data_IF_719662570267
#
_entry.id   IF_719662570267
#
_cell.length_a   1.000
_cell.length_b   1.000
_cell.length_c   1.000
_cell.angle_alpha   90.00
_cell.angle_beta   90.00
_cell.angle_gamma   90.00
#
_symmetry.space_group_name_H-M   'P 1'
#
loop_
_entity.id
_entity.type
_entity.pdbx_description
1 polymer ?
#
# COMPACT_ATOMS: atom_id res chain seq x y z
N UNK A 1 4.75 10.44 -31.81
CA UNK A 1 4.81 10.94 -30.56
C UNK A 1 6.32 10.45 -30.37
N UNK A 2 7.44 11.58 -30.02
CA UNK A 2 8.50 11.14 -29.56
C UNK A 2 7.97 10.83 -27.96
N UNK A 3 9.11 9.94 -27.57
CA UNK A 3 8.84 9.54 -26.45
C UNK A 3 9.79 10.87 -25.10
N UNK A 4 9.78 10.73 -23.74
CA UNK A 4 10.72 11.65 -23.45
C UNK A 4 12.06 11.47 -22.98
N UNK A 5 12.36 10.55 -23.22
CA UNK A 5 13.79 10.22 -23.46
C UNK A 5 14.19 10.25 -24.86
N UNK A 6 13.83 10.34 -25.84
CA UNK A 6 13.86 10.52 -27.69
C UNK A 6 13.89 12.26 -27.47
N UNK A 7 13.20 13.11 -26.75
CA UNK A 7 13.10 14.70 -26.32
C UNK A 7 14.08 15.16 -25.88
N UNK A 8 14.35 14.23 -24.78
CA UNK A 8 15.44 14.69 -23.68
C UNK A 8 16.57 14.24 -24.37
N UNK A 9 17.56 13.66 -24.85
CA UNK A 9 18.47 13.50 -25.58
C UNK A 9 18.51 14.06 -27.12
N UNK A 10 17.82 14.63 -27.35
CA UNK A 10 17.56 15.70 -28.63
C UNK A 10 18.11 17.15 -27.62
N UNK A 11 17.91 17.77 -26.57
CA UNK A 11 17.92 18.60 -26.16
C UNK A 11 19.24 18.70 -25.02
N UNK A 12 19.34 17.18 -24.68
CA UNK A 12 21.25 17.48 -24.65
C UNK A 12 22.14 17.43 -25.37
N UNK A 13 22.11 17.53 -26.66
CA UNK A 13 22.58 17.74 -27.82
C UNK A 13 22.87 19.25 -28.28
N UNK A 14 21.94 20.12 -27.64
CA UNK A 14 21.63 21.53 -28.04
C UNK A 14 22.80 22.23 -27.21
N UNK A 15 23.71 21.60 -25.81
CA UNK A 15 24.59 22.62 -25.47
C UNK A 15 25.27 21.18 -24.95
N UNK A 16 26.78 22.02 -24.43
CA UNK A 16 27.92 20.62 -23.98
C UNK A 16 27.34 20.55 -22.77
N UNK A 17 27.10 21.21 -21.99
CA UNK A 17 26.88 20.94 -20.61
C UNK A 17 25.94 20.28 -20.17
N UNK A 18 24.81 19.77 -21.18
CA UNK A 18 23.60 18.89 -20.87
C UNK A 18 24.12 17.90 -21.56
N UNK A 19 24.93 17.72 -22.27
CA UNK A 19 25.13 15.87 -22.39
C UNK A 19 25.74 15.14 -21.36
N UNK A 20 26.09 16.21 -20.18
CA UNK A 20 26.57 15.12 -18.91
C UNK A 20 25.46 14.69 -18.24
N UNK A 21 24.07 15.12 -18.24
CA UNK A 21 22.79 14.68 -18.02
C UNK A 21 22.32 13.43 -18.89
N UNK A 22 22.51 13.19 -20.54
CA UNK A 22 22.39 12.05 -21.28
C UNK A 22 23.13 10.98 -20.62
N UNK A 23 24.71 11.16 -20.68
CA UNK A 23 25.47 10.64 -20.12
C UNK A 23 25.57 9.93 -18.95
N UNK A 24 25.20 11.01 -17.66
CA UNK A 24 24.64 10.28 -16.19
C UNK A 24 23.42 9.27 -16.12
N UNK A 25 22.38 9.74 -17.34
CA UNK A 25 21.47 9.19 -16.89
C UNK A 25 21.76 7.63 -18.04
N UNK A 26 21.94 7.00 -18.82
CA UNK A 26 22.33 6.17 -19.66
C UNK A 26 23.11 5.38 -18.36
N UNK A 27 23.91 5.84 -17.65
CA UNK A 27 24.85 5.13 -16.80
C UNK A 27 23.77 4.17 -15.68
N UNK A 28 22.99 5.60 -14.80
CA UNK A 28 22.08 5.75 -13.85
C UNK A 28 21.04 4.40 -14.29
N UNK A 29 20.30 4.53 -15.28
CA UNK A 29 19.16 3.66 -15.88
C UNK A 29 19.26 1.91 -16.01
N UNK A 30 20.67 1.62 -16.25
CA UNK A 30 21.43 0.35 -16.34
C UNK A 30 21.70 0.04 -15.04
N UNK A 31 22.06 0.90 -14.06
CA UNK A 31 22.55 0.33 -12.89
C UNK A 31 21.19 0.35 -11.74
N UNK A 32 20.61 1.01 -11.68
CA UNK A 32 18.90 1.05 -11.18
C UNK A 32 18.10 0.14 -11.58
N UNK A 33 17.96 -0.08 -12.97
CA UNK A 33 17.22 -1.24 -13.62
C UNK A 33 17.76 -2.25 -12.87
N UNK A 34 19.24 -2.64 -12.29
CA UNK A 34 19.52 -4.21 -11.82
C UNK A 34 19.47 -4.03 -10.37
N UNK A 35 19.39 -2.57 -9.74
CA UNK A 35 18.92 -3.00 -8.33
C UNK A 35 17.71 -3.10 -8.08
N UNK A 36 16.66 -2.11 -8.68
CA UNK A 36 15.37 -2.19 -8.66
C UNK A 36 14.95 -4.06 -8.58
N UNK A 37 15.98 -5.12 -9.44
CA UNK A 37 15.46 -6.51 -9.19
C UNK A 37 15.89 -6.64 -8.14
N UNK A 38 16.57 -6.05 -7.24
CA UNK A 38 16.66 -6.88 -6.22
C UNK A 38 15.21 -6.73 -5.10
N UNK A 39 14.65 -5.87 -5.81
CA UNK A 39 13.03 -5.49 -4.49
C UNK A 39 12.47 -6.84 -4.53
N UNK A 40 12.55 -7.94 -5.11
CA UNK A 40 11.89 -9.13 -5.06
C UNK A 40 12.46 -10.53 -4.27
N UNK A 41 13.56 -9.96 -3.55
CA UNK A 41 14.35 -10.68 -2.10
C UNK A 41 13.36 -10.88 -1.22
N UNK A 42 12.51 -9.37 -1.15
CA UNK A 42 11.59 -9.21 0.36
C UNK A 42 10.10 -9.24 -0.16
N UNK A 43 10.12 -8.46 -1.72
CA UNK A 43 8.59 -7.94 -1.87
C UNK A 43 8.17 -9.02 -2.89
N UNK A 44 8.59 -10.73 -3.22
CA UNK A 44 7.32 -11.04 -3.85
C UNK A 44 6.08 -11.44 -4.05
N UNK A 45 5.59 -10.92 -2.80
CA UNK A 45 4.16 -10.31 -2.75
C UNK A 45 3.22 -9.78 -3.13
N UNK A 46 4.04 -8.68 -3.37
CA UNK A 46 3.66 -7.40 -4.36
C UNK A 46 3.62 -7.48 -5.26
N UNK A 47 2.95 -6.36 -6.17
CA UNK A 47 3.43 -5.98 -7.13
C UNK A 47 4.57 -5.85 -8.01
N UNK A 48 5.38 -5.92 -9.02
CA UNK A 48 6.08 -5.52 -9.53
C UNK A 48 6.78 -3.92 -9.46
N UNK A 49 7.70 -3.79 -8.40
CA UNK A 49 8.11 -2.72 -8.13
C UNK A 49 9.96 -2.50 -9.11
N UNK A 50 9.78 -3.52 -10.34
CA UNK A 50 11.18 -3.62 -11.04
C UNK A 50 11.62 -2.31 -12.33
N UNK A 51 12.30 -2.04 -13.29
CA UNK A 51 12.32 -1.28 -14.23
C UNK A 51 11.28 -1.08 -14.96
N UNK A 52 10.60 -2.53 -15.08
CA UNK A 52 9.26 -2.19 -15.94
C UNK A 52 8.20 -1.17 -14.99
N UNK A 53 7.82 -1.25 -13.99
CA UNK A 53 7.41 -0.33 -13.33
C UNK A 53 7.87 1.42 -13.89
N UNK A 54 8.98 1.74 -13.40
CA UNK A 54 9.68 2.78 -13.63
C UNK A 54 9.28 3.45 -15.34
N UNK A 55 9.07 2.66 -16.49
CA UNK A 55 8.63 2.61 -17.44
C UNK A 55 7.57 3.02 -17.64
N UNK A 56 6.67 2.49 -17.09
CA UNK A 56 4.83 2.25 -17.22
C UNK A 56 4.42 4.27 -16.46
N UNK A 57 5.56 4.55 -15.49
CA UNK A 57 5.06 5.76 -14.78
C UNK A 57 5.68 6.65 -15.62
N UNK A 58 6.85 6.22 -16.43
CA UNK A 58 7.10 7.44 -17.71
C UNK A 58 6.12 7.13 -18.92
N UNK A 59 5.21 6.32 -19.56
CA UNK A 59 4.34 6.15 -20.07
C UNK A 59 3.02 6.76 -19.78
N UNK A 60 2.64 6.76 -18.49
CA UNK A 60 1.86 7.35 -18.32
C UNK A 60 1.74 8.94 -18.18
N UNK A 61 3.01 9.80 -17.82
CA UNK A 61 3.34 10.70 -17.73
C UNK A 61 3.46 11.46 -19.40
N UNK A 62 4.17 10.83 -20.04
CA UNK A 62 3.92 10.96 -22.03
C UNK A 62 2.58 11.43 -22.23
N UNK A 63 1.98 10.11 -21.27
CA UNK A 63 0.16 10.20 -22.08
C UNK A 63 -0.54 11.97 -22.26
N UNK A 64 -0.17 12.11 -20.42
CA UNK A 64 -0.69 13.45 -19.47
C UNK A 64 -0.08 14.45 -20.51
N UNK A 65 1.49 14.35 -20.59
CA UNK A 65 1.64 15.85 -21.52
C UNK A 65 1.25 15.95 -22.92
N UNK A 66 1.63 14.90 -23.57
CA UNK A 66 1.82 14.64 -25.36
C UNK A 66 2.73 15.89 -25.79
N UNK A 67 1.77 16.13 -26.60
CA UNK A 67 3.13 16.68 -27.29
C UNK A 67 3.58 18.07 -26.42
N UNK A 68 3.30 18.52 -25.38
CA UNK A 68 3.82 19.13 -24.19
C UNK A 68 4.97 19.07 -23.70
N UNK A 69 5.39 17.68 -23.68
CA UNK A 69 6.44 16.97 -23.24
C UNK A 69 7.82 18.14 -23.95
N UNK A 70 7.71 18.41 -25.02
CA UNK A 70 9.01 19.58 -25.30
C UNK A 70 9.05 20.80 -24.45
N UNK A 71 8.13 21.29 -23.76
CA UNK A 71 8.39 22.84 -22.99
C UNK A 71 9.08 22.15 -22.04
N UNK A 72 9.25 21.01 -21.44
CA UNK A 72 10.32 20.31 -20.67
C UNK A 72 11.69 20.65 -20.65
N UNK A 73 12.31 21.35 -19.48
CA UNK A 73 13.67 21.64 -20.04
C UNK A 73 14.86 20.48 -20.08
N UNK A 74 15.73 20.36 -20.45
CA UNK A 74 17.15 19.02 -20.46
C UNK A 74 16.61 18.54 -18.79
N UNK A 75 17.00 19.68 -17.83
CA UNK A 75 16.86 19.15 -16.66
C UNK A 75 16.29 18.59 -16.03
N UNK A 76 14.60 19.39 -16.31
CA UNK A 76 13.36 18.83 -15.72
C UNK A 76 13.09 17.21 -16.14
N UNK A 77 13.51 16.88 -17.44
CA UNK A 77 13.21 15.59 -18.45
C UNK A 77 14.61 14.32 -17.32
N UNK A 78 15.71 14.61 -17.46
CA UNK A 78 16.24 13.94 -16.39
C UNK A 78 16.15 13.85 -14.66
N UNK A 79 15.56 14.78 -14.12
CA UNK A 79 15.11 14.80 -12.53
C UNK A 79 13.88 14.10 -13.20
N UNK A 80 13.18 14.28 -14.03
CA UNK A 80 11.62 12.96 -14.09
C UNK A 80 12.40 11.48 -14.34
N UNK A 81 13.05 11.35 -15.16
CA UNK A 81 13.96 10.19 -15.51
C UNK A 81 14.53 9.49 -14.08
N UNK A 82 15.00 10.07 -13.59
CA UNK A 82 15.95 9.71 -12.91
C UNK A 82 14.71 9.47 -11.42
N UNK A 83 13.71 10.20 -11.47
CA UNK A 83 12.68 9.75 -10.36
C UNK A 83 12.29 8.83 -10.18
N UNK A 84 11.75 8.65 -11.84
CA UNK A 84 10.80 7.02 -11.88
C UNK A 84 11.61 5.82 -11.80
N UNK A 85 13.42 5.97 -11.79
CA UNK A 85 13.85 4.89 -11.57
C UNK A 85 14.65 4.75 -10.14
N UNK A 86 14.32 5.89 -9.12
CA UNK A 86 14.63 6.01 -7.91
C UNK A 86 13.82 5.97 -6.64
N UNK A 87 12.21 6.61 -6.88
CA UNK A 87 11.76 7.19 -5.72
C UNK A 87 11.79 5.49 -5.37
N UNK A 88 11.06 4.36 -5.61
CA UNK A 88 11.40 2.92 -4.97
C UNK A 88 12.77 2.19 -4.77
N UNK A 89 13.51 2.35 -4.48
CA UNK A 89 14.93 1.96 -4.23
C UNK A 89 14.96 2.14 -2.72
N UNK A 90 14.28 2.74 -2.00
CA UNK A 90 14.29 2.59 -0.67
C UNK A 90 13.30 0.89 -0.52
N UNK A 91 13.12 0.14 -1.06
CA UNK A 91 12.60 -0.92 -0.54
C UNK A 91 13.77 -1.91 -1.33
N UNK A 92 14.98 -1.53 -1.32
CA UNK A 92 16.33 -2.95 -1.10
C UNK A 92 16.49 -2.46 0.02
N UNK A 93 16.34 -3.25 0.79
CA UNK A 93 16.55 -4.05 1.85
C UNK A 93 17.67 -4.66 2.44
N UNK A 94 19.52 -3.72 2.86
CA UNK A 94 20.40 -4.80 2.93
C UNK A 94 20.46 -5.08 4.13
N UNK A 95 21.70 -5.83 4.44
CA UNK A 95 21.68 -7.15 5.88
C UNK A 95 21.98 -5.39 6.60
N UNK A 96 22.34 -4.82 6.76
CA UNK A 96 22.87 -3.44 8.33
C UNK A 96 20.85 -3.27 8.39
N UNK A 97 20.17 -3.20 7.36
CA UNK A 97 18.72 -3.00 7.67
C UNK A 97 18.39 -4.39 8.38
N UNK A 98 18.46 -5.21 7.92
CA UNK A 98 17.76 -6.42 8.85
C UNK A 98 18.00 -6.47 10.18
N UNK A 99 19.42 -6.37 10.20
CA UNK A 99 19.58 -5.95 12.08
C UNK A 99 18.81 -5.13 12.28
N UNK A 100 17.92 -4.14 12.15
CA UNK A 100 17.16 -3.13 12.76
C UNK A 100 15.90 -3.77 13.53
N UNK A 101 15.59 -5.38 13.11
CA UNK A 101 14.69 -5.75 13.80
C UNK A 101 15.09 -6.09 15.40
N UNK A 102 16.52 -5.51 15.59
CA UNK A 102 16.72 -5.47 17.01
C UNK A 102 16.92 -4.13 17.71
N UNK A 103 15.89 -3.44 17.48
CA UNK A 103 15.91 -2.11 17.89
C UNK A 103 13.99 -1.93 18.61
N UNK A 104 14.50 -1.38 19.43
CA UNK A 104 13.36 -0.54 20.17
C UNK A 104 12.30 -0.21 19.12
N UNK A 105 12.64 0.69 17.88
CA UNK A 105 11.66 1.03 16.90
C UNK A 105 10.96 -0.10 16.06
N UNK A 106 11.73 -1.51 16.13
CA UNK A 106 10.71 -2.57 15.71
C UNK A 106 9.96 -3.49 16.91
N UNK A 107 10.37 -3.27 17.81
CA UNK A 107 9.75 -3.79 19.18
C UNK A 107 8.22 -3.37 19.24
N UNK A 108 8.91 -2.21 19.55
CA UNK A 108 7.23 -1.25 18.89
C UNK A 108 6.24 -1.22 18.13
N UNK A 109 6.96 -1.24 16.41
CA UNK A 109 6.10 -1.47 15.95
C UNK A 109 5.46 -3.08 15.26
N UNK A 110 5.93 -4.14 15.92
CA UNK A 110 5.42 -5.48 16.54
C UNK A 110 4.34 -5.32 17.40
N UNK A 111 4.80 -4.76 18.31
CA UNK A 111 3.39 -4.49 19.61
C UNK A 111 2.14 -4.40 18.99
N UNK A 112 2.45 -3.22 18.25
CA UNK A 112 1.12 -1.96 17.82
C UNK A 112 0.14 -3.81 16.93
N UNK A 113 0.87 -4.15 16.25
CA UNK A 113 0.33 -5.60 15.63
C UNK A 113 -0.71 -6.71 16.42
N UNK A 114 0.10 -6.61 17.88
CA UNK A 114 -0.67 -7.79 19.15
C UNK A 114 -1.91 -7.71 19.07
N UNK A 115 -2.22 -6.44 19.33
CA UNK A 115 -3.30 -5.92 19.57
C UNK A 115 -4.53 -5.78 18.65
N UNK A 116 -3.67 -5.45 17.52
CA UNK A 116 -4.87 -5.80 15.97
C UNK A 116 -5.45 -6.76 15.52
N UNK A 117 -6.28 -7.51 15.68
CA UNK A 117 -6.47 -9.12 15.35
C UNK A 117 -6.74 -9.08 13.99
N UNK A 118 -7.15 -7.75 13.36
CA UNK A 118 -7.63 -7.58 11.82
C UNK A 118 -6.15 -7.99 11.29
N UNK A 119 -5.17 -7.46 11.74
CA UNK A 119 -3.92 -7.52 10.91
C UNK A 119 -3.06 -9.02 10.53
N UNK A 120 -2.81 -9.05 9.23
CA UNK A 120 -2.28 -9.92 9.12
C UNK A 120 -1.06 -10.77 9.60
N UNK A 121 -0.78 -9.45 10.52
CA UNK A 121 0.83 -9.97 10.91
C UNK A 121 0.16 -10.22 13.12
N UNK A 122 -0.67 -10.21 13.48
CA UNK A 122 -1.11 -10.47 14.63
C UNK A 122 -0.85 -11.91 15.37
N UNK A 123 -1.01 -12.76 15.24
CA UNK A 123 -0.04 -13.87 15.55
C UNK A 123 1.00 -14.52 15.58
N UNK A 124 1.99 -14.15 13.97
CA UNK A 124 3.14 -13.81 14.40
C UNK A 124 3.86 -13.04 15.08
N UNK A 125 3.13 -11.08 15.44
CA UNK A 125 4.11 -10.43 16.55
C UNK A 125 3.49 -11.49 17.92
N UNK A 126 2.37 -11.73 17.80
CA UNK A 126 2.46 -12.05 19.23
C UNK A 126 3.16 -13.64 19.68
N UNK A 127 3.08 -14.23 18.33
CA UNK A 127 4.34 -15.04 18.77
C UNK A 127 5.77 -14.67 19.00
N UNK A 128 6.20 -13.69 18.70
CA UNK A 128 7.30 -12.84 18.57
C UNK A 128 7.52 -12.82 20.02
N UNK A 129 6.63 -11.97 20.55
CA UNK A 129 6.89 -10.83 21.93
C UNK A 129 6.35 -12.32 22.88
N UNK A 130 6.24 -13.42 22.65
CA UNK A 130 5.90 -14.37 23.46
C UNK A 130 6.84 -15.09 23.38
N UNK A 131 7.97 -14.79 22.41
CA UNK A 131 9.52 -15.68 22.31
C UNK A 131 9.26 -16.94 21.79
N UNK A 132 8.31 -17.39 21.00
CA UNK A 132 7.66 -18.81 20.27
C UNK A 132 7.89 -18.55 18.37
N UNK A 133 7.73 -17.62 17.99
CA UNK A 133 8.23 -17.09 16.94
C UNK A 133 10.08 -18.31 16.62
N UNK A 134 9.92 -19.46 16.68
CA UNK A 134 11.19 -19.75 16.88
C UNK A 134 10.88 -20.72 14.75
N UNK A 135 12.01 -20.92 14.07
CA UNK A 135 11.77 -21.79 12.96
C UNK A 135 11.13 -23.06 13.52
N UNK A 136 10.71 -23.46 12.92
CA UNK A 136 10.16 -25.44 12.66
C UNK A 136 11.16 -26.13 12.76
N UNK A 137 11.88 -27.53 13.17
CA UNK A 137 12.57 -28.14 13.19
C UNK A 137 11.39 -29.44 12.82
N UNK A 138 11.68 -30.21 11.37
CA UNK A 138 10.74 -31.06 11.19
C UNK A 138 9.76 -31.15 10.72
N UNK A 139 9.45 -29.53 10.32
CA UNK A 139 7.81 -29.20 9.76
C UNK A 139 8.13 -28.34 8.55
N UNK A 140 7.25 -27.51 7.81
CA UNK A 140 7.27 -27.04 6.63
C UNK A 140 7.91 -25.23 7.36
N UNK A 141 9.04 -25.13 7.32
CA UNK A 141 9.76 -23.54 7.69
C UNK A 141 8.96 -22.97 6.85
N UNK A 142 8.26 -22.97 5.47
CA UNK A 142 8.50 -21.84 4.69
C UNK A 142 7.60 -20.88 4.87
N UNK A 143 6.42 -21.39 5.94
CA UNK A 143 5.32 -20.40 6.13
C UNK A 143 6.20 -19.34 7.24
N UNK A 144 6.77 -19.66 8.04
CA UNK A 144 7.78 -19.01 8.91
C UNK A 144 8.89 -17.97 7.95
N UNK A 145 9.34 -18.49 7.48
CA UNK A 145 10.65 -17.58 6.43
C UNK A 145 9.74 -16.16 5.64
N UNK A 146 8.42 -16.66 5.33
CA UNK A 146 7.66 -15.61 3.97
C UNK A 146 7.16 -14.75 5.19
N UNK A 147 6.73 -14.96 6.34
CA UNK A 147 6.21 -14.66 7.62
C UNK A 147 7.09 -13.44 7.89
N UNK A 148 8.47 -13.69 7.94
CA UNK A 148 9.24 -12.78 8.46
C UNK A 148 9.46 -12.17 7.43
N UNK A 149 9.55 -12.14 6.19
CA UNK A 149 10.13 -11.76 4.95
C UNK A 149 9.10 -10.29 4.44
N UNK A 150 7.63 -10.74 4.95
CA UNK A 150 6.48 -9.74 4.76
C UNK A 150 6.45 -8.84 6.32
N UNK A 151 6.83 -8.97 7.25
CA UNK A 151 7.10 -8.18 8.71
C UNK A 151 8.09 -7.07 7.89
N UNK A 152 8.99 -7.49 7.48
CA UNK A 152 10.03 -7.02 7.25
C UNK A 152 9.93 -5.89 5.99
N UNK A 153 9.14 -6.37 5.00
CA UNK A 153 8.68 -5.35 3.78
C UNK A 153 7.65 -4.54 3.74
N UNK A 154 6.84 -4.90 5.06
CA UNK A 154 5.64 -3.94 5.14
C UNK A 154 6.50 -2.98 5.98
N UNK A 155 7.55 -3.20 7.24
CA UNK A 155 8.09 -2.01 7.63
C UNK A 155 8.99 -0.95 6.78
N UNK A 156 9.85 -1.89 6.02
CA UNK A 156 10.28 -0.49 5.60
C UNK A 156 9.42 -0.10 3.99
N UNK A 157 8.34 -0.78 3.49
CA UNK A 157 7.84 -0.08 2.91
C UNK A 157 7.55 1.33 3.36
N UNK A 158 6.95 0.85 4.61
CA UNK A 158 6.46 2.57 5.45
C UNK A 158 7.00 3.26 5.40
N UNK A 159 8.65 3.02 4.77
CA UNK A 159 9.60 4.25 5.03
C UNK A 159 10.21 4.33 4.14
N UNK A 160 10.02 3.78 2.67
CA UNK A 160 10.42 3.39 1.57
C UNK A 160 11.36 4.94 0.92
N UNK A 161 10.08 5.85 0.77
CA UNK A 161 10.36 7.46 0.08
C UNK A 161 11.48 7.97 1.06
N UNK A 162 11.75 7.90 2.28
CA UNK A 162 12.69 8.50 2.78
C UNK A 162 13.71 7.92 2.99
N UNK A 163 14.29 6.03 2.60
CA UNK A 163 14.86 5.57 2.37
C UNK A 163 15.63 5.95 0.63
N UNK A 164 14.44 5.73 0.04
CA UNK A 164 14.69 6.05 -1.67
C UNK A 164 15.76 7.80 -1.43
N UNK A 165 15.45 8.30 -0.80
CA UNK A 165 15.99 10.00 -0.43
C UNK A 165 17.64 10.17 0.26
N UNK A 166 17.71 8.75 1.47
CA UNK A 166 19.13 8.47 1.97
C UNK A 166 19.88 7.64 0.79
N UNK A 167 19.56 6.82 0.14
CA UNK A 167 20.00 6.01 -1.10
C UNK A 167 20.18 6.89 -2.20
N UNK A 168 19.96 7.62 -2.66
CA UNK A 168 19.75 8.54 -3.40
C UNK A 168 21.00 10.09 -3.10
N UNK A 169 21.09 10.20 -1.82
CA UNK A 169 21.99 10.97 -1.09
C UNK A 169 23.82 10.62 -1.02
N UNK A 170 23.16 8.90 -0.17
CA UNK A 170 24.82 8.14 -0.72
C UNK A 170 24.40 7.04 -1.24
N UNK A 171 25.02 6.72 -2.22
CA UNK A 171 24.39 5.45 -2.42
C UNK A 171 25.54 4.59 -2.58
N UNK A 172 26.41 4.65 -2.60
CA UNK A 172 27.58 3.64 -2.20
C UNK A 172 27.25 2.67 -0.48
N UNK A 173 26.98 4.09 0.50
CA UNK A 173 27.49 3.66 1.28
C UNK A 173 25.97 2.73 2.32
N UNK A 174 24.84 3.29 1.67
CA UNK A 174 23.46 2.71 1.47
C UNK A 174 23.16 0.96 1.47
N UNK A 175 23.58 1.27 0.00
CA UNK A 175 22.98 -0.10 -0.76
C UNK A 175 24.78 -0.53 -1.74
N UNK A 176 25.50 0.15 -1.51
CA UNK A 176 26.72 -0.34 -2.22
C UNK A 176 26.40 -0.31 -3.88
N UNK A 177 25.47 1.44 -4.34
CA UNK A 177 25.13 1.64 -5.53
C UNK A 177 26.41 2.37 -6.05
N UNK A 178 27.44 2.20 -6.96
CA UNK A 178 28.41 2.81 -7.71
C UNK A 178 27.73 3.52 -8.89
N UNK A 179 27.01 4.69 -8.33
CA UNK A 179 26.63 5.54 -9.88
C UNK A 179 27.54 6.89 -9.49
N UNK A 180 27.91 7.02 -10.37
CA UNK A 180 29.04 8.15 -10.48
C UNK A 180 28.53 9.63 -10.40
N UNK A 181 28.66 10.09 -8.94
CA UNK A 181 28.33 10.92 -8.55
C UNK A 181 29.21 12.28 -8.52
N UNK A 182 30.16 12.52 -9.20
CA UNK A 182 31.20 13.18 -9.46
C UNK A 182 30.71 14.54 -9.22
N UNK A 183 32.15 15.82 -9.76
CA UNK A 183 31.90 17.24 -10.15
C UNK A 183 31.32 17.53 -11.09
N UNK A 184 31.46 16.91 -12.06
CA UNK A 184 30.50 17.03 -13.43
C UNK A 184 28.98 17.09 -13.49
N UNK A 185 28.57 17.16 -12.48
CA UNK A 185 27.27 17.45 -12.40
C UNK A 185 26.88 17.99 -10.66
N UNK A 186 26.20 18.86 -10.67
CA UNK A 186 26.49 19.54 -9.10
C UNK A 186 25.64 18.48 -8.00
N UNK A 187 26.14 18.47 -7.07
CA UNK A 187 25.88 17.63 -5.67
C UNK A 187 24.19 18.02 -5.60
N UNK A 188 24.01 19.35 -5.54
CA UNK A 188 22.42 20.19 -5.39
C UNK A 188 21.58 19.29 -6.58
N UNK A 189 21.73 19.00 -7.25
CA UNK A 189 21.11 18.26 -8.33
C UNK A 189 20.15 16.68 -8.19
N UNK A 190 20.96 16.42 -6.92
CA UNK A 190 21.10 14.95 -6.48
C UNK A 190 20.38 14.90 -5.59
N UNK A 191 20.64 16.33 -4.62
CA UNK A 191 19.39 16.63 -3.55
C UNK A 191 17.86 16.66 -4.03
N UNK A 192 18.19 17.43 -4.65
CA UNK A 192 16.65 17.78 -5.44
C UNK A 192 15.89 16.51 -6.35
N UNK A 193 16.93 15.25 -6.78
CA UNK A 193 16.30 14.15 -7.22
C UNK A 193 15.54 13.44 -5.69
N UNK A 194 16.58 13.94 -4.63
CA UNK A 194 16.02 12.78 -3.02
C UNK A 194 15.04 13.20 -2.62
N UNK A 195 14.90 14.90 -2.95
CA UNK A 195 13.79 15.66 -2.08
C UNK A 195 12.81 15.29 -3.39
N UNK A 196 12.36 14.79 -4.58
CA UNK A 196 11.39 14.55 -5.23
C UNK A 196 10.69 13.25 -5.00
N UNK A 197 12.15 12.27 -5.12
CA UNK A 197 11.58 11.03 -4.55
C UNK A 197 10.97 11.11 -2.69
N UNK A 198 11.46 11.51 -1.94
CA UNK A 198 11.38 11.94 -0.97
C UNK A 198 9.69 11.61 -0.63
N UNK A 199 8.86 13.23 -1.53
CA UNK A 199 7.83 13.64 -1.82
C UNK A 199 6.96 13.01 -2.29
N UNK A 200 7.19 11.96 -2.78
CA UNK A 200 6.19 10.78 -3.69
C UNK A 200 5.18 9.97 -2.33
N UNK A 201 5.88 10.13 -1.12
CA UNK A 201 5.35 9.11 0.19
C UNK A 201 5.00 10.24 0.94
N UNK A 202 5.06 11.87 0.28
CA UNK A 202 4.74 12.49 1.95
C UNK A 202 3.68 13.39 1.64
N UNK A 203 2.65 14.20 2.03
CA UNK A 203 1.39 14.45 2.31
C UNK A 203 1.69 15.53 1.61
N UNK A 204 0.38 16.43 0.58
CA UNK A 204 0.28 16.61 -0.52
C UNK A 204 0.93 18.52 0.06
N UNK A 205 1.11 18.47 1.30
CA UNK A 205 1.67 19.66 2.21
C UNK A 205 3.01 19.84 1.67
N UNK A 206 3.33 18.83 2.18
CA UNK A 206 4.93 18.64 2.31
C UNK A 206 5.63 18.85 0.76
N UNK A 207 4.62 18.52 -0.64
CA UNK A 207 5.27 18.49 -1.89
C UNK A 207 5.24 20.00 -2.61
N UNK A 208 4.55 21.19 -1.48
CA UNK A 208 4.62 22.54 -1.53
C UNK A 208 5.58 23.12 -1.24
N UNK A 209 6.50 22.31 -0.33
CA UNK A 209 7.67 23.30 0.46
C UNK A 209 8.88 22.74 -0.68
N UNK A 210 8.91 21.48 -1.81
CA UNK A 210 9.50 21.97 -2.53
C UNK A 210 9.87 22.90 -3.33
N UNK A 211 10.91 23.81 -4.30
CA UNK A 211 11.28 24.85 -4.91
C UNK A 211 10.67 24.23 -6.31
N UNK A 212 9.44 25.89 -6.31
CA UNK A 212 8.81 25.94 -7.51
C UNK A 212 9.97 25.77 -8.89
N UNK A 213 11.18 26.70 -8.59
CA UNK A 213 12.08 26.51 -10.00
C UNK A 213 13.54 26.78 -9.43
N UNK A 214 14.42 26.05 -9.78
CA UNK A 214 15.88 26.28 -9.70
C UNK A 214 16.42 26.20 -10.65
N UNK A 215 18.29 26.52 -10.40
CA UNK A 215 18.87 26.96 -11.46
C UNK A 215 19.05 25.45 -12.33
N UNK A 216 19.17 25.15 -13.20
CA UNK A 216 19.32 23.28 -13.79
C UNK A 216 20.91 23.38 -14.61
N UNK A 217 21.34 22.78 -15.23
CA UNK A 217 22.80 22.46 -15.47
C UNK A 217 22.70 23.27 -16.84
N UNK A 218 23.79 24.37 -17.17
CA UNK A 218 23.87 25.47 -18.20
C UNK A 218 23.32 26.35 -17.64
N UNK A 219 21.95 26.75 -19.12
CA UNK A 219 20.85 27.82 -19.35
C UNK A 219 19.97 27.43 -18.87
N UNK A 220 19.52 26.11 -18.31
CA UNK A 220 18.28 25.20 -18.27
C UNK A 220 17.79 25.57 -16.77
N UNK A 221 16.78 26.03 -16.21
CA UNK A 221 16.09 26.31 -14.84
C UNK A 221 15.54 24.32 -15.10
N UNK A 222 15.00 24.02 -13.41
CA UNK A 222 14.50 23.41 -13.42
C UNK A 222 12.97 23.33 -11.73
N UNK A 223 12.23 22.47 -12.41
CA UNK A 223 11.50 22.41 -11.67
C UNK A 223 10.82 21.29 -10.63
N UNK A 224 11.50 21.43 -9.02
CA UNK A 224 11.24 19.89 -8.25
C UNK A 224 10.06 19.67 -8.13
N UNK A 225 9.26 20.59 -7.57
CA UNK A 225 7.51 20.63 -7.33
C UNK A 225 6.80 20.04 -8.35
N UNK A 226 6.88 20.60 -9.52
CA UNK A 226 6.13 20.08 -10.86
C UNK A 226 6.63 18.61 -11.31
N UNK A 227 7.71 18.22 -11.15
CA UNK A 227 8.54 16.41 -11.46
C UNK A 227 7.97 15.92 -10.24
N UNK A 228 7.65 16.74 -8.90
CA UNK A 228 7.01 15.57 -7.74
C UNK A 228 5.65 15.69 -8.13
N UNK A 229 5.12 16.45 -8.69
CA UNK A 229 3.52 15.81 -8.66
C UNK A 229 3.11 14.93 -9.99
N UNK A 230 4.19 15.17 -11.22
CA UNK A 230 4.27 14.69 -12.39
C UNK A 230 4.36 12.89 -12.12
N UNK A 231 5.50 12.66 -11.21
CA UNK A 231 5.90 11.77 -10.48
C UNK A 231 4.95 10.98 -9.77
N UNK A 232 4.17 11.34 -8.87
CA UNK A 232 2.53 10.92 -8.12
C UNK A 232 1.70 11.03 -8.96
N UNK A 233 1.66 11.49 -9.85
CA UNK A 233 0.20 11.22 -10.93
C UNK A 233 0.59 9.52 -11.63
N UNK A 234 2.12 9.84 -12.03
CA UNK A 234 2.72 9.10 -13.11
C UNK A 234 2.17 7.32 -12.11
N UNK A 235 3.18 7.48 -11.16
CA UNK A 235 3.00 6.41 -10.07
C UNK A 235 1.84 6.11 -9.91
N UNK A 236 0.77 6.55 -8.94
CA UNK A 236 -0.49 6.21 -8.95
C UNK A 236 -1.38 5.58 -9.43
N UNK A 237 -1.13 6.09 -11.05
CA UNK A 237 -2.18 5.72 -12.28
C UNK A 237 -1.59 4.78 -12.74
N UNK A 238 -0.21 3.84 -12.43
CA UNK A 238 -0.07 2.64 -13.07
C UNK A 238 -0.98 1.39 -12.33
N UNK A 239 -2.18 1.26 -13.11
CA UNK A 239 -3.06 0.20 -12.39
C UNK A 239 -3.42 -0.83 -13.52
N UNK A 240 -2.70 -1.03 -14.47
CA UNK A 240 -2.90 -1.82 -15.46
C UNK A 240 -2.49 -3.13 -14.75
N UNK A 241 -3.13 -4.04 -15.45
CA UNK A 241 -3.74 -5.46 -15.06
C UNK A 241 -2.09 -6.41 -15.34
N UNK A 242 -1.39 -6.15 -15.53
CA UNK A 242 0.13 -6.67 -15.93
C UNK A 242 1.00 -6.42 -14.87
N UNK A 243 0.96 -5.93 -13.24
CA UNK A 243 1.54 -5.11 -12.84
C UNK A 243 1.74 -6.24 -11.41
N UNK A 244 1.04 -7.37 -11.48
CA UNK A 244 1.76 -8.58 -10.36
C UNK A 244 2.70 -9.93 -11.80
N UNK A 245 3.81 -10.27 -11.65
CA UNK A 245 4.43 -11.12 -11.74
C UNK A 245 3.84 -12.83 -11.42
N UNK A 246 3.58 -13.74 -12.53
CA UNK A 246 3.11 -14.93 -11.81
C UNK A 246 4.47 -16.12 -11.16
N UNK A 247 5.28 -15.48 -11.52
CA UNK A 247 6.51 -16.49 -10.90
C UNK A 247 6.81 -15.72 -9.72
N UNK A 248 6.79 -13.96 -9.44
CA UNK A 248 6.85 -13.94 -7.81
C UNK A 248 5.85 -14.22 -7.29
N UNK A 249 4.69 -14.63 -7.35
CA UNK A 249 3.25 -15.06 -7.22
C UNK A 249 3.61 -16.45 -6.17
N UNK A 250 4.42 -17.09 -7.35
CA UNK A 250 4.77 -18.85 -6.71
C UNK A 250 5.85 -18.66 -6.02
N UNK A 251 6.66 -17.63 -6.06
CA UNK A 251 7.86 -17.38 -4.55
C UNK A 251 7.33 -17.53 -3.43
N UNK A 252 6.09 -16.21 -3.33
CA UNK A 252 5.15 -16.50 -2.43
C UNK A 252 4.50 -17.60 -1.95
N UNK A 253 3.98 -18.08 -3.02
CA UNK A 253 2.82 -19.60 -2.89
C UNK A 253 1.99 -19.27 -1.84
N UNK A 254 1.80 -20.51 -1.21
CA UNK A 254 0.56 -20.09 -0.14
C UNK A 254 0.47 -19.03 0.70
N UNK A 255 1.31 -18.67 1.14
CA UNK A 255 1.95 -17.66 2.02
C UNK A 255 1.63 -16.00 1.84
N UNK A 256 1.23 -16.24 0.60
CA UNK A 256 0.52 -14.34 0.03
C UNK A 256 -0.36 -14.54 1.11
N UNK A 257 -0.33 -12.42 1.76
CA UNK A 257 -1.28 -11.89 2.77
C UNK A 257 -2.55 -11.62 1.93
N UNK A 258 -3.79 -11.97 2.10
CA UNK A 258 -5.15 -11.93 1.82
C UNK A 258 -4.96 -10.09 1.78
N UNK A 259 -4.64 -8.82 1.90
CA UNK A 259 -4.38 -7.96 1.22
C UNK A 259 -3.70 -7.91 -0.50
N UNK A 260 -2.39 -8.28 -0.31
CA UNK A 260 -1.67 -8.57 -1.54
C UNK A 260 -2.65 -9.26 -2.66
N UNK A 261 -2.97 -10.43 -2.07
CA UNK A 261 -4.44 -11.14 -2.93
C UNK A 261 -5.19 -10.09 -3.57
N UNK A 262 -6.06 -9.06 -2.96
CA UNK A 262 -6.82 -8.31 -3.43
C UNK A 262 -6.08 -7.51 -4.00
N UNK A 263 -5.14 -7.20 -3.83
CA UNK A 263 -4.34 -6.17 -4.56
C UNK A 263 -4.35 -6.64 -5.94
N UNK A 264 -4.01 -7.98 -6.34
CA UNK A 264 -3.73 -8.54 -7.23
C UNK A 264 -5.13 -8.45 -8.02
N UNK A 265 -6.19 -8.42 -7.37
CA UNK A 265 -7.32 -9.10 -7.86
C UNK A 265 -8.25 -7.68 -8.37
N UNK A 266 -7.80 -6.74 -7.59
CA UNK A 266 -8.18 -5.41 -8.14
C UNK A 266 -7.70 -4.66 -9.53
N UNK A 267 -6.31 -5.49 -9.61
CA UNK A 267 -5.78 -5.03 -11.18
C UNK A 267 -6.18 -6.11 -12.07
N UNK A 268 -6.56 -7.36 -12.12
CA UNK A 268 -7.49 -7.81 -13.02
C UNK A 268 -8.58 -7.90 -12.96
N UNK A 269 -9.33 -6.95 -12.16
CA UNK A 269 -11.15 -6.06 -12.42
C UNK A 269 -11.00 -5.25 -13.28
N UNK A 270 -9.90 -4.29 -13.43
CA UNK A 270 -9.63 -3.57 -14.74
C UNK A 270 -10.35 -3.61 -16.09
N UNK A 271 -11.53 -2.71 -16.18
CA UNK A 271 -11.86 -3.48 -17.73
C UNK A 271 -11.71 -2.07 -18.73
N UNK A 272 -11.64 -0.95 -18.59
CA UNK A 272 -11.34 -0.02 -19.23
C UNK A 272 -10.39 1.55 -18.39
N UNK A 273 -9.11 1.48 -19.21
CA UNK A 273 -7.80 2.06 -18.83
C UNK A 273 -8.08 3.57 -20.13
N UNK A 274 -8.43 4.73 -19.63
CA UNK A 274 -7.78 5.99 -20.80
C UNK A 274 -7.08 6.46 -19.99
N UNK A 275 -5.52 6.91 -20.34
CA UNK A 275 -5.21 7.82 -19.71
C UNK A 275 -4.45 8.82 -21.38
N UNK A 276 -4.84 10.05 -21.05
CA UNK A 276 -4.43 10.70 -22.22
C UNK A 276 -4.44 12.43 -21.99
N UNK A 277 -4.15 13.46 -22.53
CA UNK A 277 -3.90 14.95 -22.36
C UNK A 277 -4.93 15.48 -22.14
N UNK A 278 -6.42 14.56 -22.44
CA UNK A 278 -7.75 15.28 -22.64
C UNK A 278 -8.36 14.64 -21.25
N UNK A 279 -8.38 13.46 -20.74
CA UNK A 279 -9.09 12.62 -19.96
C UNK A 279 -8.28 11.54 -18.92
N UNK A 280 -8.65 11.17 -18.09
CA UNK A 280 -8.42 10.14 -17.22
C UNK A 280 -9.80 9.17 -16.97
N UNK A 281 -10.35 8.29 -17.50
CA UNK A 281 -10.81 7.45 -16.94
C UNK A 281 -10.71 6.44 -17.11
N UNK A 282 -11.39 5.55 -16.12
CA UNK A 282 -10.68 4.20 -15.23
C UNK A 282 -12.39 3.77 -15.15
N UNK A 283 -12.42 2.17 -15.50
CA UNK A 283 -13.71 1.58 -15.03
C UNK A 283 -13.15 0.13 -15.07
N UNK A 284 -13.66 -0.31 -13.58
CA UNK A 284 -13.72 -1.80 -12.93
C UNK A 284 -14.56 -2.36 -12.61
N UNK A 285 -14.63 -3.38 -12.70
CA UNK A 285 -15.48 -4.82 -12.22
C UNK A 285 -14.91 -5.49 -11.28
N UNK A 286 -15.22 -5.57 -10.24
CA UNK A 286 -14.56 -6.30 -9.05
C UNK A 286 -15.56 -7.39 -9.10
N UNK A 287 -15.06 -9.01 -8.86
CA UNK A 287 -15.24 -10.10 -8.73
C UNK A 287 -16.04 -10.74 -7.25
N UNK A 288 -15.70 -10.01 -6.29
CA UNK A 288 -15.80 -9.74 -4.92
C UNK A 288 -16.05 -8.65 -3.93
N UNK A 289 -16.53 -8.45 -2.57
CA UNK A 289 -17.27 -7.49 -2.28
C UNK A 289 -15.84 -6.85 -1.67
N UNK A 290 -14.49 -7.55 -1.18
CA UNK A 290 -13.60 -7.00 -0.64
C UNK A 290 -12.83 -6.62 -1.35
N UNK A 291 -12.51 -6.85 -2.67
CA UNK A 291 -11.89 -6.01 -3.58
C UNK A 291 -12.49 -4.92 -3.97
N UNK A 292 -13.78 -4.83 -4.21
CA UNK A 292 -14.42 -3.33 -4.67
C UNK A 292 -14.25 -2.69 -3.36
N UNK A 293 -14.36 -2.75 -2.14
CA UNK A 293 -13.99 -1.74 -0.86
C UNK A 293 -12.40 -1.42 -1.01
N UNK A 294 -11.31 -2.29 -1.38
CA UNK A 294 -10.12 -1.49 -1.50
C UNK A 294 -9.83 -1.04 -2.84
N UNK A 295 -10.88 -1.44 -3.98
CA UNK A 295 -10.94 -0.67 -5.56
C UNK A 295 -11.57 0.92 -4.87
N UNK A 296 -12.63 0.89 -4.68
CA UNK A 296 -13.24 2.44 -4.49
C UNK A 296 -12.06 3.04 -3.47
N UNK A 297 -11.55 2.25 -2.43
CA UNK A 297 -10.55 3.39 -1.69
C UNK A 297 -9.29 3.90 -2.32
N UNK A 298 -8.91 3.36 -3.10
CA UNK A 298 -7.74 3.20 -3.80
C UNK A 298 -8.63 3.93 -5.09
N UNK A 299 -9.60 4.59 -5.40
CA UNK A 299 -10.12 5.53 -6.15
C UNK A 299 -10.32 6.97 -5.69
N UNK A 300 -10.63 6.76 -4.16
CA UNK A 300 -10.31 7.72 -3.36
C UNK A 300 -9.22 8.19 -3.53
N UNK A 301 -8.02 7.71 -3.31
CA UNK A 301 -6.53 8.51 -3.37
C UNK A 301 -6.39 8.65 -4.57
N UNK A 302 -6.72 8.58 -6.20
CA UNK A 302 -6.70 9.37 -7.07
C UNK A 302 -7.62 10.23 -7.47
N UNK A 303 -8.99 10.36 -6.60
CA UNK A 303 -9.48 11.82 -6.68
C UNK A 303 -8.79 12.75 -5.55
N UNK A 304 -8.08 12.30 -4.50
CA UNK A 304 -7.70 13.10 -3.33
C UNK A 304 -6.98 13.70 -4.06
N UNK A 305 -5.57 12.76 -4.70
CA UNK A 305 -4.41 13.43 -5.65
C UNK A 305 -4.15 14.09 -6.38
N UNK A 306 -5.30 13.77 -7.40
CA UNK A 306 -5.84 14.69 -8.53
C UNK A 306 -6.87 15.99 -8.22
N UNK A 307 -7.42 16.29 -7.64
CA UNK A 307 -8.12 17.45 -6.90
C UNK A 307 -7.29 18.01 -5.96
N UNK A 308 -6.05 17.77 -5.46
CA UNK A 308 -5.08 18.73 -4.64
C UNK A 308 -4.20 19.01 -5.10
N UNK A 309 -3.81 18.26 -6.46
CA UNK A 309 -3.07 19.02 -7.33
C UNK A 309 -3.73 20.35 -8.54
N UNK A 310 -5.11 19.83 -8.82
CA UNK A 310 -5.90 20.73 -10.04
C UNK A 310 -6.21 21.56 -9.38
N UNK A 311 -6.12 21.58 -7.67
CA UNK A 311 -6.42 22.97 -6.99
C UNK A 311 -5.28 23.84 -6.88
N UNK A 312 -3.95 23.70 -6.70
CA UNK A 312 -2.92 23.87 -6.27
C UNK A 312 -2.22 24.25 -7.62
N UNK A 313 -2.68 23.62 -8.61
CA UNK A 313 -2.21 23.95 -9.88
C UNK A 313 -1.48 25.30 -10.44
N UNK A 314 -2.13 26.25 -10.21
CA UNK A 314 -1.08 27.61 -10.62
C UNK A 314 0.39 27.63 -9.64
N UNK A 315 0.47 27.05 -8.83
CA UNK A 315 1.51 27.25 -7.45
C UNK A 315 2.79 25.72 -8.05
N UNK A 316 2.22 25.08 -9.01
CA UNK A 316 2.67 23.89 -9.44
C UNK A 316 3.51 23.88 -11.06
N UNK A 317 2.85 24.20 -11.29
CA UNK A 317 3.38 24.68 -13.03
C UNK A 317 3.92 25.21 -13.31
N UNK A 318 4.91 25.11 -13.84
CA UNK A 318 6.20 26.48 -14.17
C UNK A 318 6.28 27.29 -15.13
N UNK A 319 5.08 26.93 -16.44
CA UNK A 319 4.52 28.03 -17.01
C UNK A 319 2.85 27.84 -18.19
N UNK A 320 2.29 28.44 -18.76
CA UNK A 320 1.33 28.28 -19.33
C UNK A 320 1.58 27.12 -20.86
N UNK A 321 2.29 27.06 -21.27
CA UNK A 321 2.78 26.16 -22.10
C UNK A 321 2.82 24.81 -21.72
N UNK A 322 3.07 24.37 -20.12
CA UNK A 322 2.29 23.19 -20.32
C UNK A 322 1.30 22.77 -19.81
N UNK A 323 0.27 23.67 -19.70
CA UNK A 323 -1.07 23.02 -20.04
C UNK A 323 -1.78 22.94 -18.54
N UNK A 324 -2.94 22.20 -18.37
CA UNK A 324 -3.46 21.66 -17.28
C UNK A 324 -3.06 20.34 -17.18
N UNK A 325 -4.13 19.90 -15.66
CA UNK A 325 -4.34 18.08 -15.97
C UNK A 325 -5.26 17.84 -16.88
N UNK A 326 -5.16 16.80 -17.22
CA UNK A 326 -6.49 15.85 -18.39
C UNK A 326 -7.47 16.21 -17.19
N UNK A 327 -8.73 15.82 -17.86
CA UNK A 327 -9.85 15.85 -16.84
C UNK A 327 -10.06 14.54 -16.11
N UNK A 328 -10.40 14.53 -14.61
CA UNK A 328 -10.91 13.45 -14.71
C UNK A 328 -12.22 12.85 -14.63
N UNK A 329 -12.55 11.68 -15.00
CA UNK A 329 -13.82 11.14 -15.01
C UNK A 329 -14.32 10.48 -13.97
N UNK A 330 -15.78 10.47 -13.56
CA UNK A 330 -15.71 10.08 -12.10
C UNK A 330 -16.00 8.23 -12.46
N UNK A 331 -14.94 7.66 -11.79
CA UNK A 331 -14.29 6.52 -11.51
C UNK A 331 -15.55 5.65 -11.06
N UNK A 332 -15.54 4.47 -12.36
CA UNK A 332 -16.92 3.59 -12.60
C UNK A 332 -16.16 1.96 -11.73
N UNK A 333 -16.58 1.79 -10.43
CA UNK A 333 -16.48 0.84 -9.81
C UNK A 333 -18.13 0.13 -9.93
N UNK A 334 -17.85 -1.55 -10.16
CA UNK A 334 -18.94 -2.06 -10.32
C UNK A 334 -18.05 -3.35 -9.65
N UNK A 335 -19.81 -4.23 -9.44
CA UNK A 335 -19.17 -5.35 -8.83
C UNK A 335 -20.12 -6.46 -9.35
N UNK A 336 -20.16 -7.93 -10.04
CA UNK A 336 -20.59 -8.55 -10.76
C UNK A 336 -21.69 -9.14 -9.36
N UNK A 337 -22.72 -9.74 -10.32
CA UNK A 337 -23.75 -10.41 -9.97
C UNK A 337 -23.30 -11.65 -9.32
N UNK A 338 -23.82 -12.08 -8.24
CA UNK A 338 -25.01 -11.82 -8.02
C UNK A 338 -24.94 -10.59 -6.32
N UNK A 339 -23.99 -10.07 -6.25
CA UNK A 339 -23.81 -9.11 -5.20
C UNK A 339 -24.12 -7.80 -5.98
N UNK A 340 -25.22 -6.95 -4.64
CA UNK A 340 -25.54 -5.73 -4.90
C UNK A 340 -25.13 -4.82 -3.90
N UNK A 341 -24.55 -3.45 -4.16
CA UNK A 341 -23.95 -2.04 -3.76
C UNK A 341 -24.77 -1.44 -3.20
N UNK A 342 -25.57 -1.13 -1.92
CA UNK A 342 -26.66 -0.32 -1.42
C UNK A 342 -25.89 0.76 -0.92
N UNK A 343 -24.90 0.96 -0.79
CA UNK A 343 -24.20 2.34 -0.47
C UNK A 343 -22.42 2.13 -1.17
N UNK A 344 -21.80 2.99 -1.82
CA UNK A 344 -20.97 3.36 -2.60
C UNK A 344 -19.86 3.11 -1.94
N UNK A 345 -18.76 2.53 -1.69
CA UNK A 345 -17.40 2.22 -0.86
C UNK A 345 -17.24 1.60 0.27
N UNK A 346 -18.68 1.15 0.39
CA UNK A 346 -19.25 0.18 1.69
C UNK A 346 -19.47 -1.45 0.87
N UNK A 347 -18.46 -2.34 1.65
CA UNK A 347 -19.06 -3.54 1.15
C UNK A 347 -20.01 -3.96 1.92
N UNK A 348 -21.11 -5.03 1.23
CA UNK A 348 -21.95 -5.39 1.77
C UNK A 348 -22.02 -5.72 2.87
N UNK A 349 -22.40 -5.38 4.02
CA UNK A 349 -22.49 -6.06 5.57
C UNK A 349 -24.28 -6.25 5.85
N UNK A 350 -24.20 -7.43 6.88
CA UNK A 350 -25.19 -7.47 7.18
C UNK A 350 -25.45 -6.78 8.77
N UNK A 351 -25.20 -5.89 9.32
CA UNK A 351 -25.37 -5.60 10.48
C UNK A 351 -26.90 -5.42 11.34
N UNK A 352 -26.56 -6.30 12.32
CA UNK A 352 -27.49 -6.14 13.80
C UNK A 352 -27.78 -5.15 14.24
N UNK A 353 -28.33 -4.35 14.49
CA UNK A 353 -28.91 -2.86 15.28
C UNK A 353 -28.92 -3.59 16.93
N UNK A 354 -27.92 -3.87 17.24
CA UNK A 354 -27.36 -3.98 18.69
C UNK A 354 -28.79 -3.50 19.93
N UNK A 355 -29.10 -2.28 19.83
CA UNK A 355 -30.03 -1.46 20.68
C UNK A 355 -31.32 -1.72 20.19
N UNK A 356 -31.54 -2.57 18.76
CA UNK A 356 -33.20 -2.89 18.88
C UNK A 356 -32.88 -4.57 19.49
N UNK A 357 -32.00 -5.36 19.11
CA UNK A 357 -31.77 -6.52 19.36
C UNK A 357 -32.27 -6.53 20.88
N UNK A 358 -31.54 -5.64 21.53
CA UNK A 358 -31.26 -5.27 23.11
C UNK A 358 -32.56 -5.09 23.76
N UNK A 359 -33.48 -3.77 22.92
CA UNK A 359 -34.18 -3.17 23.15
C UNK A 359 -35.57 -4.82 22.91
N UNK A 360 -35.66 -5.42 21.74
CA UNK A 360 -36.56 -6.82 21.43
C UNK A 360 -36.13 -7.90 22.36
N UNK A 361 -34.89 -8.14 23.29
CA UNK A 361 -34.89 -8.76 24.72
C UNK A 361 -35.09 -8.37 26.13
N UNK A 362 -35.51 -6.98 26.08
CA UNK A 362 -35.27 -6.31 27.33
C UNK A 362 -36.93 -5.90 27.07
N UNK A 363 -37.79 -5.64 26.32
CA UNK A 363 -38.77 -5.07 25.94
C UNK A 363 -39.90 -6.44 26.41
N UNK A 364 -41.18 -6.62 26.55
CA UNK A 364 -41.87 -7.68 27.28
C UNK A 364 -42.48 -8.41 25.79
N UNK A 365 -41.78 -8.06 24.69
CA UNK A 365 -41.86 -8.84 23.69
C UNK A 365 -41.50 -9.97 23.75
N UNK A 366 -40.94 -10.92 24.80
CA UNK A 366 -40.09 -12.37 25.29
C UNK A 366 -41.22 -12.86 26.29
N UNK A 367 -41.78 -11.67 27.31
CA UNK A 367 -42.29 -12.38 28.36
C UNK A 367 -43.95 -11.49 27.92
N UNK A 368 -45.12 -12.33 28.34
CA UNK A 368 -46.34 -12.33 28.71
C UNK A 368 -46.84 -11.24 29.41
N UNK A 369 -45.83 -11.36 31.11
CA UNK A 369 -46.62 -10.64 32.12
C UNK A 369 -45.04 -9.97 32.46
N UNK A 370 -45.48 -9.49 33.54
CA UNK A 370 -44.51 -8.87 34.62
C UNK A 370 -44.01 -10.05 35.61
N UNK A 371 -44.66 -11.36 35.93
CA UNK A 371 -44.37 -12.43 36.49
C UNK A 371 -43.43 -13.23 35.86
N UNK A 372 -43.41 -13.57 34.59
CA UNK A 372 -42.69 -14.06 34.17
C UNK A 372 -40.76 -13.66 34.04
N UNK A 373 -40.48 -12.47 34.32
CA UNK A 373 -39.18 -12.24 34.51
C UNK A 373 -39.08 -12.76 35.97
N UNK A 374 -39.72 -12.93 36.97
CA UNK A 374 -39.24 -13.20 38.36
C UNK A 374 -39.59 -14.87 37.96
N UNK A 375 -40.30 -15.47 37.16
CA UNK A 375 -40.28 -16.77 37.13
C UNK A 375 -38.78 -17.25 36.36
N UNK A 376 -38.42 -16.84 35.62
CA UNK A 376 -37.36 -16.50 34.96
C UNK A 376 -36.03 -16.56 36.03
N UNK A 377 -35.75 -15.77 36.62
CA UNK A 377 -34.89 -15.48 37.84
C UNK A 377 -34.56 -16.66 38.71
N UNK A 378 -35.91 -17.14 39.07
CA UNK A 378 -35.90 -17.92 40.25
C UNK A 378 -35.72 -19.60 39.28
N UNK A 379 -36.25 -19.74 38.05
CA UNK A 379 -35.73 -21.08 37.80
C UNK A 379 -34.01 -20.93 37.06
N UNK A 380 -33.38 -19.63 36.38
CA UNK A 380 -32.29 -19.18 37.13
C UNK A 380 -31.45 -20.01 38.07
N UNK A 381 -31.92 -19.59 39.03
CA UNK A 381 -31.45 -19.60 41.09
C UNK A 381 -31.50 -21.18 40.55
N UNK A 382 -32.55 -21.83 40.37
CA UNK A 382 -32.73 -23.18 40.37
C UNK A 382 -31.69 -23.99 39.54
N UNK A 383 -31.31 -23.75 38.03
CA UNK A 383 -30.58 -24.17 37.00
C UNK A 383 -29.16 -24.54 37.66
N UNK A 384 -28.73 -22.74 37.85
CA UNK A 384 -27.30 -22.58 38.92
C UNK A 384 -26.69 -23.81 39.55
N UNK A 385 -27.94 -23.95 40.85
CA UNK A 385 -27.69 -24.94 41.91
C UNK A 385 -27.73 -26.18 41.16
N UNK A 386 -28.82 -26.92 40.25
CA UNK A 386 -28.25 -27.96 39.77
C UNK A 386 -26.87 -28.20 38.79
N UNK A 387 -26.67 -27.23 38.54
CA UNK A 387 -25.15 -27.47 37.71
C UNK A 387 -24.36 -27.34 38.32
N UNK A 388 -24.11 -26.58 39.79
CA UNK A 388 -23.24 -26.52 40.53
C UNK A 388 -23.48 -27.97 40.90
N UNK A 389 -24.10 -29.07 41.43
CA UNK A 389 -24.62 -30.45 41.96
C UNK A 389 -23.61 -30.99 41.32
N UNK A 390 -24.48 -31.34 39.52
CA UNK A 390 -23.83 -31.81 38.48
C UNK A 390 -22.07 -31.69 38.65
N UNK A 391 -21.49 -30.60 38.65
CA UNK A 391 -20.01 -30.73 38.59
C UNK A 391 -19.40 -31.22 39.94
N UNK A 392 -19.77 -31.41 41.25
CA UNK A 392 -19.41 -31.74 42.25
C UNK A 392 -19.57 -33.61 42.31
N UNK A 393 -20.81 -33.63 42.02
CA UNK A 393 -22.06 -35.57 42.09
C UNK A 393 -21.50 -36.43 41.26
N UNK A 394 -21.07 -35.46 39.53
CA UNK A 394 -21.65 -36.06 38.27
C UNK A 394 -21.58 -37.80 38.41
N UNK A 395 -20.36 -38.12 38.95
CA UNK A 395 -20.61 -39.72 38.80
C UNK A 395 -21.91 -40.80 39.72
N UNK A 396 -22.22 -39.79 40.86
CA UNK A 396 -23.35 -40.46 41.11
C UNK A 396 -24.86 -39.44 40.81
N UNK A 397 -24.66 -38.71 40.22
CA UNK A 397 -25.92 -38.44 39.70
C UNK A 397 -25.94 -38.45 38.13
N UNK A 398 -25.26 -39.06 37.24
CA UNK A 398 -25.30 -39.68 36.12
C UNK A 398 -26.43 -40.30 35.63
N UNK A 399 -26.58 -41.55 36.38
CA UNK A 399 -27.95 -42.41 36.37
C UNK A 399 -28.95 -42.14 36.90
N UNK A 400 -28.99 -40.86 37.44
CA UNK A 400 -30.45 -40.25 38.21
C UNK A 400 -31.18 -38.85 37.06
N UNK A 401 -32.32 -39.18 36.78
CA UNK A 401 -33.35 -38.35 36.13
C UNK A 401 -32.98 -37.54 37.38
N UNK A 402 -32.96 -35.95 36.54
CA UNK A 402 -33.43 -34.52 37.01
C UNK A 402 -35.05 -34.85 36.79
N UNK A 403 -35.00 -34.33 38.86
CA UNK A 403 -36.43 -34.13 39.44
C UNK A 403 -37.21 -35.29 39.50
N UNK A 404 -36.17 -36.41 39.59
CA UNK A 404 -37.01 -37.28 40.19
C UNK A 404 -36.64 -37.69 41.79
N UNK A 405 -37.78 -38.13 42.42
CA UNK A 405 -38.16 -38.18 43.52
C UNK A 405 -36.33 -38.87 44.24
N UNK A 406 -35.71 -39.81 43.44
CA UNK A 406 -34.63 -39.92 44.21
C UNK A 406 -33.08 -38.66 43.76
N UNK A 407 -33.45 -37.99 43.40
CA UNK A 407 -32.98 -36.63 42.77
C UNK A 407 -33.26 -35.42 44.03
N UNK A 408 -34.72 -35.37 44.42
CA UNK A 408 -34.98 -34.76 45.50
C UNK A 408 -34.60 -35.01 46.96
N UNK A 409 -34.26 -36.74 47.26
CA UNK A 409 -33.94 -36.64 48.61
C UNK A 409 -32.67 -36.87 48.43
N UNK A 410 -31.56 -36.46 47.23
CA UNK A 410 -30.38 -36.48 47.66
C UNK A 410 -29.79 -34.97 47.90
N UNK A 411 -31.09 -34.24 47.16
CA UNK A 411 -30.38 -32.59 47.44
C UNK A 411 -31.60 -31.97 49.03
N UNK A 412 -32.14 -33.02 49.17
CA UNK A 412 -32.11 -32.52 50.66
C UNK A 412 -31.82 -32.71 51.92
#
# INVERSE_FOLDING_TARGET
MLSLESIFEKKCYEHDSLRLLSSQWHFDKELLSKALQDIVVFFPHYSRHDASHSKQIITNIERILSDRLINLTATDMWLLLEAAYSHDLGMVITQRQINDIDSDEFESYLESHVNDIDSEFHLFAKDWVEEKALLPKGKSSYLFINKYKQVLAEWYRQKHANNSSKYIRNPVSEIGLNSPRNELLPKRLFNTLADICEAHGKNFSDVLDLPHTEAGVGVDDCHPRYIACLLRMGDILDIDDNRFCPVMMNISGDSIPRSSLHHFEKHQSIKHLRIDSERIKIEVECENPDVYEITYDWFKWVEKEYYLQSQYWPKIVPNKDLGKLPSLSTPIVRIKKPYLILKDGVKPSFELNKNKILSMLRSAGLYNNKMDSIREVLQNSVDSVLISMWYRDKKSLESVEPFSKDFYDYTS
#
